data_IF_895900784593
#
_entry.id   IF_895900784593
#
_cell.length_a   1.000
_cell.length_b   1.000
_cell.length_c   1.000
_cell.angle_alpha   90.00
_cell.angle_beta   90.00
_cell.angle_gamma   90.00
#
_symmetry.space_group_name_H-M   'P 1'
#
loop_
_entity.id
_entity.type
_entity.pdbx_description
1 polymer ?
#
# COMPACT_ATOMS: atom_id res chain seq x y z
N UNK A 1 -2.15 -6.92 3.43
CA UNK A 1 -1.37 -7.46 2.61
C UNK A 1 -1.12 -5.87 1.69
N UNK A 2 -0.08 -6.08 1.09
CA UNK A 2 0.23 -4.38 0.38
C UNK A 2 0.88 -4.96 -1.20
N UNK A 3 0.34 -4.38 -2.27
CA UNK A 3 0.88 -4.08 -3.17
C UNK A 3 0.88 -3.42 -4.33
N UNK A 4 1.99 -3.18 -5.35
CA UNK A 4 2.13 -2.04 -6.36
C UNK A 4 1.88 -2.92 -7.86
N UNK A 5 1.23 -2.08 -8.39
CA UNK A 5 1.10 -2.69 -10.29
C UNK A 5 2.03 -2.09 -11.14
N UNK A 6 2.29 -2.13 -12.39
CA UNK A 6 3.46 -1.21 -12.96
C UNK A 6 2.80 -0.11 -13.44
N UNK A 7 2.03 0.43 -13.38
CA UNK A 7 1.38 1.72 -13.17
C UNK A 7 1.99 2.40 -11.84
N UNK A 8 2.68 2.10 -10.64
CA UNK A 8 3.16 2.22 -9.36
C UNK A 8 1.77 2.60 -8.48
N UNK A 9 1.15 2.51 -9.02
CA UNK A 9 -0.47 2.73 -7.93
C UNK A 9 -0.41 1.42 -6.76
N UNK A 10 -0.77 1.93 -5.69
CA UNK A 10 -0.16 1.45 -4.42
C UNK A 10 -2.08 1.08 -3.91
N UNK A 11 -2.12 -0.43 -3.02
CA UNK A 11 -3.07 -0.99 -2.98
C UNK A 11 -2.60 -1.61 -1.89
N UNK A 12 -3.94 -1.26 -0.78
CA UNK A 12 -3.92 -2.16 0.36
C UNK A 12 -4.71 -2.98 0.42
N UNK A 13 -5.50 -4.63 0.80
CA UNK A 13 -5.95 -5.03 0.90
C UNK A 13 -6.83 -5.40 1.97
N UNK A 14 -8.20 -4.74 2.07
CA UNK A 14 -9.08 -4.60 2.87
C UNK A 14 -9.80 -5.93 4.04
N UNK A 15 -8.88 -7.11 3.84
CA UNK A 15 -9.24 -8.34 4.66
C UNK A 15 -10.79 -9.10 4.15
N UNK A 16 -11.23 -8.40 3.03
CA UNK A 16 -12.86 -9.10 2.50
C UNK A 16 -13.17 -8.96 1.42
N UNK A 17 -12.90 -10.33 0.66
CA UNK A 17 -13.72 -10.47 -0.97
C UNK A 17 -14.92 -10.97 -0.68
N UNK A 18 -15.30 -10.18 -1.33
CA UNK A 18 -17.63 -10.61 -1.27
C UNK A 18 -17.32 -10.64 -2.58
N UNK A 19 -16.86 -11.20 -3.59
CA UNK A 19 -16.74 -11.14 -4.94
C UNK A 19 -18.18 -10.16 -6.01
N UNK A 20 -18.49 -9.26 -4.54
CA UNK A 20 -19.10 -8.28 -5.13
C UNK A 20 -18.63 -6.49 -5.37
N UNK A 21 -17.04 -6.39 -4.74
CA UNK A 21 -16.66 -5.27 -4.82
C UNK A 21 -14.82 -5.56 -4.86
N UNK A 22 -14.38 -4.92 -5.29
CA UNK A 22 -12.65 -5.29 -5.32
C UNK A 22 -12.64 -5.13 -3.92
N UNK A 23 -11.36 -6.17 -2.80
CA UNK A 23 -11.21 -5.88 -1.93
C UNK A 23 -10.22 -4.99 -2.11
N UNK A 24 -9.89 -4.33 -2.59
CA UNK A 24 -8.25 -4.00 -2.82
C UNK A 24 -8.82 -2.06 -2.57
N UNK A 25 -8.29 -1.41 -1.61
CA UNK A 25 -8.32 0.14 -1.47
C UNK A 25 -7.20 0.91 -2.05
N UNK A 26 -7.27 1.34 -3.06
CA UNK A 26 -6.27 2.32 -3.57
C UNK A 26 -5.68 3.70 -2.57
N UNK A 27 -4.34 3.47 -3.32
CA UNK A 27 -3.68 4.63 -1.71
C UNK A 27 -2.91 5.40 -2.49
N UNK A 28 -3.62 7.00 -2.68
CA UNK A 28 -2.90 8.15 -3.70
C UNK A 28 -1.24 7.94 -2.90
N UNK A 29 -0.91 8.11 -4.77
CA UNK A 29 0.35 7.93 -4.31
C UNK A 29 1.41 6.88 -5.79
N UNK A 30 2.88 7.02 -5.80
CA UNK A 30 3.27 6.31 -6.75
C UNK A 30 4.79 5.71 -5.87
N UNK A 31 4.41 4.15 -6.00
CA UNK A 31 5.66 3.08 -5.59
C UNK A 31 6.44 2.91 -6.35
N UNK A 32 7.39 2.03 -6.39
CA UNK A 32 7.99 1.36 -7.30
C UNK A 32 8.45 -0.39 -6.69
N UNK A 33 8.14 -0.51 -5.08
CA UNK A 33 8.31 -1.31 -4.26
C UNK A 33 7.74 -1.19 -3.19
N UNK A 34 7.09 -2.04 -2.09
CA UNK A 34 6.49 -1.81 -1.36
C UNK A 34 6.73 -3.12 -0.17
N UNK A 35 6.95 -2.80 1.06
CA UNK A 35 7.03 -4.30 1.84
C UNK A 35 6.41 -3.68 3.26
N UNK A 36 5.59 -4.83 3.71
CA UNK A 36 4.96 -4.33 5.26
C UNK A 36 5.33 -5.94 5.73
N UNK A 37 5.58 -5.58 7.17
CA UNK A 37 6.21 -6.18 8.07
C UNK A 37 4.85 -6.66 9.08
N UNK A 38 4.90 -7.46 9.65
CA UNK A 38 4.10 -8.53 10.36
C UNK A 38 3.45 -7.67 11.35
N UNK A 39 4.42 -6.83 12.20
CA UNK A 39 3.51 -6.08 12.94
C UNK A 39 2.62 -4.74 12.47
N UNK A 40 2.55 -4.37 11.17
CA UNK A 40 1.65 -3.64 10.27
C UNK A 40 2.70 -2.23 9.92
N UNK A 41 3.77 -2.39 10.16
CA UNK A 41 4.74 -1.54 9.77
C UNK A 41 4.97 -1.37 7.97
N UNK A 42 4.45 -0.28 7.51
CA UNK A 42 4.26 -0.37 6.31
C UNK A 42 5.67 0.20 5.44
N UNK A 43 6.63 -0.35 4.55
CA UNK A 43 7.44 0.99 4.12
C UNK A 43 7.61 0.57 2.32
N UNK A 44 7.81 1.86 1.73
CA UNK A 44 7.83 2.21 0.36
C UNK A 44 9.14 2.89 -0.22
N UNK A 45 9.39 2.48 -1.86
CA UNK A 45 10.29 3.18 -2.88
C UNK A 45 9.55 3.63 -3.29
N UNK A 46 9.66 5.11 -3.95
CA UNK A 46 9.45 5.65 -5.47
C UNK A 46 10.52 5.26 -6.46
N UNK A 47 10.07 5.45 -7.72
CA UNK A 47 11.06 5.61 -9.06
C UNK A 47 12.01 6.21 -8.94
N UNK A 48 12.46 7.73 -7.96
CA UNK A 48 13.45 8.00 -7.50
C UNK A 48 14.05 7.74 -6.77
N UNK A 49 13.53 6.47 -5.60
CA UNK A 49 14.55 6.38 -4.74
C UNK A 49 14.38 6.99 -3.19
N UNK A 50 13.26 7.77 -3.53
CA UNK A 50 12.63 8.45 -2.19
C UNK A 50 12.07 6.86 -1.58
N UNK A 51 11.91 6.85 -0.06
CA UNK A 51 11.58 6.48 1.04
C UNK A 51 10.36 7.01 1.69
N UNK A 52 9.09 5.68 1.88
CA UNK A 52 8.18 6.49 2.91
C UNK A 52 7.96 5.75 3.52
N UNK A 53 7.47 6.27 4.71
CA UNK A 53 6.73 5.50 6.00
C UNK A 53 5.66 5.16 5.68
N UNK A 54 4.46 4.22 5.75
CA UNK A 54 3.27 4.44 5.49
C UNK A 54 2.43 4.54 6.42
N UNK A 55 2.27 6.00 7.52
CA UNK A 55 1.11 6.56 8.70
C UNK A 55 -0.29 5.90 9.11
N UNK A 56 -0.85 5.62 7.57
CA UNK A 56 -1.97 5.18 7.72
C UNK A 56 -2.95 6.80 8.31
N UNK A 57 -3.92 6.36 8.90
CA UNK A 57 -5.08 7.05 9.97
C UNK A 57 -4.32 7.19 11.38
N UNK A 58 -3.17 6.86 11.70
CA UNK A 58 -2.72 7.22 13.00
C UNK A 58 -2.90 8.82 13.78
N UNK A 59 -4.13 8.68 13.76
CA UNK A 59 -4.64 9.32 15.16
C UNK A 59 -3.55 9.64 16.27
N UNK A 60 -2.44 10.50 16.22
CA UNK A 60 -2.09 10.53 17.47
C UNK A 60 -2.67 11.02 18.25
#
# INVERSE_FOLDING_TARGET
MWGVNSGGNIYSFSGFDTRASSPWNQITGSLADIGAAADGTVWGVNAAGNIYCYTGDRQD
#
